data_IF_819386156684
#
_entry.id   IF_819386156684
#
_cell.length_a   1.000
_cell.length_b   1.000
_cell.length_c   1.000
_cell.angle_alpha   90.00
_cell.angle_beta   90.00
_cell.angle_gamma   90.00
#
_symmetry.space_group_name_H-M   'P 1'
#
loop_
_entity.id
_entity.type
_entity.pdbx_description
1 polymer ?
#
# COMPACT_ATOMS: atom_id res chain seq x y z
N UNK A 1 7.26 27.17 -8.32
CA UNK A 1 6.42 25.46 -7.59
C UNK A 1 6.58 24.61 -9.01
N UNK A 2 6.94 23.32 -7.95
CA UNK A 2 6.53 22.17 -8.89
C UNK A 2 5.43 21.46 -8.87
N UNK A 3 4.85 21.95 -10.23
CA UNK A 3 3.30 21.51 -9.94
C UNK A 3 3.35 19.92 -9.42
N UNK A 4 2.51 19.33 -8.63
CA UNK A 4 2.10 18.48 -8.11
C UNK A 4 1.36 17.27 -9.18
N UNK A 5 1.86 16.45 -9.46
CA UNK A 5 1.55 15.48 -10.13
C UNK A 5 0.57 14.70 -9.21
N UNK A 6 -0.29 14.54 -10.14
CA UNK A 6 -1.60 14.10 -9.64
C UNK A 6 -1.86 12.51 -9.73
N UNK A 7 -1.17 12.05 -11.47
CA UNK A 7 -1.42 10.43 -11.29
C UNK A 7 -0.01 9.80 -11.58
N UNK A 8 0.03 8.37 -11.12
CA UNK A 8 1.52 7.74 -11.20
C UNK A 8 1.17 6.65 -11.95
N UNK A 9 1.84 6.13 -13.18
CA UNK A 9 1.78 4.67 -13.49
C UNK A 9 2.51 4.17 -12.76
N UNK A 10 1.69 2.50 -12.43
CA UNK A 10 2.51 1.55 -12.11
C UNK A 10 1.91 0.10 -12.65
N UNK A 11 2.24 -0.26 -13.28
CA UNK A 11 1.73 -2.00 -13.47
C UNK A 11 0.23 -2.12 -13.91
N UNK A 12 -0.35 -0.98 -15.04
CA UNK A 12 -1.37 -0.85 -15.21
C UNK A 12 -2.19 -0.16 -14.30
N UNK A 13 -1.88 0.37 -13.04
CA UNK A 13 -2.51 1.20 -12.11
C UNK A 13 -2.30 2.90 -12.27
N UNK A 14 -3.59 3.17 -12.24
CA UNK A 14 -3.21 4.80 -11.63
C UNK A 14 -2.72 5.10 -10.21
N UNK A 15 -2.06 5.26 -9.79
CA UNK A 15 -1.48 5.53 -8.25
C UNK A 15 -1.48 7.23 -8.11
N UNK A 16 -2.52 7.45 -6.78
CA UNK A 16 -2.91 8.79 -6.71
C UNK A 16 -1.70 9.24 -5.82
N UNK A 17 -0.56 8.88 -5.57
CA UNK A 17 0.45 9.66 -4.82
C UNK A 17 1.85 8.87 -5.18
N UNK A 18 3.10 10.03 -4.98
CA UNK A 18 4.13 9.38 -5.25
C UNK A 18 4.47 8.56 -3.87
N UNK A 19 4.10 8.54 -2.68
CA UNK A 19 4.42 7.43 -1.69
C UNK A 19 3.91 6.42 -1.94
N UNK A 20 2.58 6.27 -2.58
CA UNK A 20 2.29 5.15 -2.96
C UNK A 20 2.81 4.62 -3.83
N UNK A 21 3.32 4.99 -5.06
CA UNK A 21 4.23 4.73 -6.08
C UNK A 21 5.28 4.08 -5.56
N UNK A 22 6.17 4.20 -4.26
CA UNK A 22 7.01 3.39 -4.08
C UNK A 22 6.40 2.57 -2.86
N UNK A 23 5.51 2.80 -2.26
CA UNK A 23 5.44 1.56 -1.66
C UNK A 23 4.43 0.60 -2.64
N UNK A 24 4.41 0.82 -3.33
CA UNK A 24 4.15 -0.49 -4.61
C UNK A 24 5.19 -1.07 -5.36
N UNK A 25 6.10 -0.86 -5.30
CA UNK A 25 7.73 -0.58 -5.70
C UNK A 25 8.26 -1.58 -4.86
N UNK A 26 8.19 -1.31 -3.34
CA UNK A 26 8.59 -2.23 -2.20
C UNK A 26 7.98 -3.35 -2.40
N UNK A 27 6.37 -3.25 -2.50
CA UNK A 27 5.64 -4.50 -2.21
C UNK A 27 6.03 -5.88 -3.21
N UNK A 28 6.20 -5.12 -4.80
CA UNK A 28 6.80 -5.94 -5.64
C UNK A 28 8.27 -6.25 -5.67
N UNK A 29 9.23 -5.62 -4.86
CA UNK A 29 10.56 -5.80 -4.68
C UNK A 29 10.51 -6.88 -3.82
N UNK A 30 9.81 -7.14 -3.15
CA UNK A 30 9.85 -8.03 -1.53
C UNK A 30 8.76 -9.05 -2.28
N UNK A 31 8.61 -9.16 -3.42
CA UNK A 31 7.59 -10.72 -4.10
C UNK A 31 6.21 -10.57 -3.34
N UNK A 32 5.72 -9.45 -2.76
CA UNK A 32 4.27 -9.04 -2.11
C UNK A 32 2.96 -8.95 -3.16
N UNK A 33 2.49 -9.68 -3.39
CA UNK A 33 1.42 -9.73 -4.05
C UNK A 33 0.39 -8.60 -3.74
N UNK A 34 0.14 -7.77 -4.55
CA UNK A 34 -1.12 -6.87 -3.92
C UNK A 34 -2.44 -6.68 -5.46
N UNK A 35 -3.52 -5.87 -5.06
CA UNK A 35 -4.28 -4.85 -5.25
C UNK A 35 -4.28 -4.16 -5.12
N UNK A 36 -4.72 -3.22 -6.46
CA UNK A 36 -4.41 -1.30 -5.56
C UNK A 36 -5.86 -0.82 -5.84
N UNK A 37 -6.36 -0.04 -4.98
CA UNK A 37 -8.12 0.25 -4.89
C UNK A 37 -9.58 -0.52 -5.13
N UNK A 38 -8.89 -2.42 -4.58
CA UNK A 38 -9.81 -3.33 -4.76
C UNK A 38 -11.37 -3.14 -5.05
N UNK A 39 -11.49 -2.82 -4.21
CA UNK A 39 -12.63 -2.00 -4.03
C UNK A 39 -13.70 -1.83 -2.88
N UNK A 40 -14.39 -1.21 -2.78
CA UNK A 40 -14.87 0.35 -1.93
C UNK A 40 -15.72 -0.48 -0.74
N UNK A 41 -15.59 -0.45 0.55
CA UNK A 41 -16.29 -1.11 1.13
C UNK A 41 -16.89 -0.63 2.48
N UNK A 42 -18.44 -0.34 2.04
CA UNK A 42 -19.53 0.58 3.25
C UNK A 42 -19.41 -0.02 4.51
N UNK A 43 -19.33 0.93 5.51
CA UNK A 43 -18.82 0.72 6.83
C UNK A 43 -20.45 1.68 7.25
N UNK A 44 -20.56 2.06 8.28
CA UNK A 44 -22.02 2.36 8.92
C UNK A 44 -22.02 4.14 8.62
N UNK A 45 -20.55 4.67 8.85
CA UNK A 45 -20.53 6.15 8.34
C UNK A 45 -20.28 6.87 7.30
N UNK A 46 -19.97 5.67 6.10
CA UNK A 46 -19.80 5.96 4.58
C UNK A 46 -19.08 5.18 3.74
N UNK A 47 -18.03 5.23 2.79
CA UNK A 47 -17.22 4.31 2.19
C UNK A 47 -15.92 4.66 2.98
N UNK A 48 -15.10 3.78 3.06
CA UNK A 48 -13.63 3.13 2.88
C UNK A 48 -13.22 2.23 1.55
N UNK A 49 -12.22 2.77 1.23
CA UNK A 49 -11.45 2.32 0.08
C UNK A 49 -10.06 2.30 0.25
N UNK A 50 -9.45 1.18 0.59
CA UNK A 50 -7.80 1.07 0.77
C UNK A 50 -6.70 1.55 -0.33
N UNK A 51 -6.51 1.56 -0.45
CA UNK A 51 -5.20 1.64 -1.01
C UNK A 51 -4.59 0.63 -1.79
N UNK A 52 -4.85 -0.31 -1.12
CA UNK A 52 -4.01 -1.91 -1.51
C UNK A 52 -4.81 -3.07 -0.73
N UNK A 53 -5.01 -4.00 -1.24
CA UNK A 53 -5.14 -5.17 -0.78
C UNK A 53 -4.25 -6.91 -0.90
N UNK A 54 -3.86 -7.46 -0.09
CA UNK A 54 -2.54 -7.88 0.10
C UNK A 54 -3.55 -9.46 0.01
N UNK A 55 -4.13 -10.09 -0.97
CA UNK A 55 -5.11 -11.59 -1.10
C UNK A 55 -4.49 -12.40 -0.24
N UNK A 56 -3.09 -13.22 -0.55
CA UNK A 56 -2.41 -14.12 0.23
C UNK A 56 -2.66 -14.12 1.67
N UNK A 57 -2.16 -12.74 2.42
CA UNK A 57 -2.23 -12.56 3.63
C UNK A 57 -3.38 -12.37 3.99
N UNK A 58 -4.03 -11.67 3.58
CA UNK A 58 -5.69 -11.13 4.05
C UNK A 58 -6.15 -9.99 4.75
N UNK A 59 -4.60 -9.09 4.47
CA UNK A 59 -4.84 -8.06 5.22
C UNK A 59 -4.86 -6.56 4.45
N UNK A 60 -5.58 -5.44 4.25
CA UNK A 60 -5.16 -4.02 3.46
C UNK A 60 -4.69 -3.31 4.50
N UNK A 61 -3.73 -2.37 3.00
CA UNK A 61 -2.61 -1.18 3.71
C UNK A 61 -3.71 0.58 3.07
N UNK A 62 -3.17 0.93 4.46
CA UNK A 62 -3.33 2.57 3.93
C UNK A 62 -2.18 3.33 4.33
N UNK A 63 -1.55 4.21 3.11
CA UNK A 63 -0.41 4.91 3.07
C UNK A 63 -1.51 6.54 3.34
N UNK A 64 -0.05 6.54 4.30
CA UNK A 64 0.08 7.77 4.98
C UNK A 64 1.38 8.24 4.78
N UNK A 65 0.60 9.89 4.62
CA UNK A 65 2.24 10.87 4.68
C UNK A 65 2.40 10.80 6.31
N UNK A 66 1.68 11.10 6.76
CA UNK A 66 1.73 11.39 8.35
C UNK A 66 1.25 10.05 8.81
N UNK A 67 0.99 10.44 10.65
CA UNK A 67 0.56 9.53 11.28
C UNK A 67 -0.86 9.84 10.86
N UNK A 68 -1.77 8.47 10.87
CA UNK A 68 -3.16 8.75 10.71
C UNK A 68 -3.84 9.19 12.19
N UNK A 69 -5.29 10.44 11.78
CA UNK A 69 -5.94 10.70 12.20
C UNK A 69 -6.82 10.05 13.10
N UNK A 70 -7.66 10.67 14.25
CA UNK A 70 -8.72 9.31 15.28
C UNK A 70 -9.35 9.43 13.96
N UNK A 71 -9.65 9.88 13.25
CA UNK A 71 -11.02 9.88 12.51
C UNK A 71 -11.00 8.43 11.17
N UNK A 72 -9.49 8.70 10.94
CA UNK A 72 -8.59 7.30 9.98
C UNK A 72 -9.12 5.83 10.49
N UNK A 73 -8.14 6.05 12.03
CA UNK A 73 -8.57 5.40 13.02
C UNK A 73 -9.85 4.51 13.23
N UNK A 74 -10.32 5.25 13.24
CA UNK A 74 -12.10 4.71 13.74
C UNK A 74 -12.83 3.89 12.22
N UNK A 75 -12.06 4.57 11.10
CA UNK A 75 -13.03 4.11 10.04
C UNK A 75 -12.15 2.59 9.78
N UNK A 76 -11.03 2.73 9.48
CA UNK A 76 -10.29 1.27 9.86
C UNK A 76 -10.81 0.26 10.97
N UNK A 77 -10.67 0.63 12.19
CA UNK A 77 -11.62 -0.01 13.22
C UNK A 77 -12.63 -0.61 12.84
N UNK A 78 -13.70 -0.07 11.73
CA UNK A 78 -15.25 -0.14 11.73
C UNK A 78 -15.10 -1.26 10.26
N UNK A 79 -13.75 -0.90 9.51
CA UNK A 79 -14.04 -1.70 8.42
C UNK A 79 -13.31 -3.07 9.09
N UNK A 80 -12.49 -3.05 10.10
CA UNK A 80 -12.11 -4.24 10.45
C UNK A 80 -12.87 -4.72 11.32
N UNK A 81 -13.96 -4.28 11.87
CA UNK A 81 -15.18 -5.20 12.75
C UNK A 81 -16.05 -5.58 11.78
N UNK A 82 -16.06 -4.80 10.43
CA UNK A 82 -17.37 -5.48 9.11
C UNK A 82 -16.57 -6.52 8.76
N UNK A 83 -15.62 -6.26 8.23
CA UNK A 83 -15.44 -7.42 7.11
C UNK A 83 -14.33 -8.47 7.84
N UNK A 84 -13.89 -8.56 8.89
CA UNK A 84 -12.92 -9.56 9.56
C UNK A 84 -11.38 -9.56 8.83
N UNK A 85 -11.41 -8.26 8.41
CA UNK A 85 -9.95 -8.31 7.76
C UNK A 85 -9.11 -7.24 8.14
N UNK A 86 -7.95 -7.64 8.56
CA UNK A 86 -7.31 -6.62 8.98
C UNK A 86 -7.04 -5.24 8.16
N UNK A 87 -6.19 -3.85 8.59
CA UNK A 87 -5.94 -3.15 8.20
C UNK A 87 -4.79 -2.47 8.59
N UNK A 88 -3.46 -2.15 7.73
CA UNK A 88 -2.20 -1.31 8.53
C UNK A 88 -2.16 -0.47 7.94
N UNK A 89 -1.58 0.56 7.96
CA UNK A 89 -1.02 1.66 7.74
C UNK A 89 0.58 2.32 7.64
N UNK A 90 0.95 2.64 6.50
CA UNK A 90 2.19 2.02 5.92
C UNK A 90 2.09 4.06 5.66
N UNK A 91 2.79 4.22 7.10
CA UNK A 91 3.14 5.82 7.31
C UNK A 91 4.88 5.99 6.95
N UNK A 92 4.59 7.20 6.31
CA UNK A 92 5.93 8.28 6.02
C UNK A 92 5.72 7.41 4.16
N UNK A 93 7.11 8.24 3.61
CA UNK A 93 7.72 7.57 2.25
C UNK A 93 8.74 6.79 2.28
N UNK A 94 8.66 6.03 1.94
CA UNK A 94 9.93 5.07 1.79
C UNK A 94 11.40 5.15 1.27
N UNK A 95 12.17 5.39 1.98
CA UNK A 95 13.48 5.71 1.36
C UNK A 95 14.44 5.09 1.81
N UNK A 96 15.79 4.78 1.23
CA UNK A 96 16.32 3.65 1.63
C UNK A 96 18.45 4.04 1.37
N UNK A 97 18.76 3.79 2.08
CA UNK A 97 20.08 4.06 2.29
C UNK A 97 21.19 2.52 2.45
N UNK A 98 22.26 2.79 2.97
CA UNK A 98 22.98 1.52 2.89
C UNK A 98 22.56 0.48 4.58
N UNK A 99 21.77 1.03 5.35
CA UNK A 99 20.99 0.57 6.60
C UNK A 99 19.96 -0.27 5.92
N UNK A 100 19.19 0.59 4.96
CA UNK A 100 18.16 -0.16 4.76
C UNK A 100 16.98 0.98 4.64
N UNK A 101 15.54 0.51 4.59
CA UNK A 101 14.87 1.15 4.74
C UNK A 101 14.45 2.28 5.69
N UNK A 102 14.25 3.78 5.74
CA UNK A 102 14.16 4.47 6.59
C UNK A 102 12.67 5.51 6.10
N UNK A 103 12.60 6.66 6.82
CA UNK A 103 11.65 7.55 6.79
C UNK A 103 10.08 6.84 6.80
N UNK A 104 9.92 5.69 7.21
CA UNK A 104 8.69 4.97 7.12
C UNK A 104 8.49 4.33 8.06
N UNK A 105 7.21 3.77 8.06
CA UNK A 105 6.76 2.94 9.36
C UNK A 105 5.77 1.48 9.07
N UNK A 106 4.92 1.24 9.71
CA UNK A 106 3.85 0.48 9.94
C UNK A 106 3.13 -0.04 10.92
N UNK A 107 2.31 0.46 10.93
CA UNK A 107 1.15 0.67 11.92
C UNK A 107 0.24 0.02 11.99
N UNK A 108 -0.02 -0.99 13.01
CA UNK A 108 -0.92 -2.08 12.87
C UNK A 108 -1.59 -2.21 14.44
N UNK A 109 -2.91 -2.78 14.45
CA UNK A 109 -3.26 -2.39 15.51
C UNK A 109 -3.63 -4.08 16.40
N UNK A 110 -2.81 -3.70 17.59
CA UNK A 110 -3.03 -4.98 18.49
C UNK A 110 -3.82 -4.96 19.55
N UNK A 111 -3.48 -5.71 20.34
CA UNK A 111 -4.95 -5.73 21.74
C UNK A 111 -5.07 -4.86 22.60
N UNK A 112 -3.43 -4.13 23.04
CA UNK A 112 -3.42 -2.92 23.46
C UNK A 112 -3.85 -1.70 22.79
N UNK A 113 -4.76 -1.85 21.56
CA UNK A 113 -4.65 -0.49 20.24
C UNK A 113 -3.79 -0.42 19.12
N UNK A 114 -3.70 0.90 18.34
CA UNK A 114 -2.80 0.91 17.05
C UNK A 114 -1.20 0.93 17.60
N UNK A 115 -0.24 0.43 17.27
CA UNK A 115 0.62 0.43 17.88
C UNK A 115 1.64 0.34 16.47
N UNK A 116 2.98 1.09 16.71
CA UNK A 116 3.90 0.49 15.44
C UNK A 116 4.29 -0.88 15.99
N UNK A 117 4.05 -1.55 15.18
CA UNK A 117 4.37 -3.09 15.16
C UNK A 117 5.72 -3.44 14.77
N UNK A 118 6.19 -2.99 13.58
CA UNK A 118 7.95 -3.42 13.21
C UNK A 118 8.51 -2.26 12.37
N UNK A 119 9.30 -1.51 12.99
CA UNK A 119 9.80 -0.55 11.63
C UNK A 119 9.81 -0.58 10.40
N UNK A 120 10.18 -0.43 9.40
CA UNK A 120 10.87 -1.26 8.37
C UNK A 120 11.92 -1.59 8.23
N UNK A 121 12.86 -0.27 9.14
CA UNK A 121 14.48 -0.93 9.16
C UNK A 121 14.19 -2.55 9.86
N UNK A 122 13.21 -2.74 10.88
CA UNK A 122 13.92 -4.13 11.36
C UNK A 122 13.10 -4.87 10.46
N UNK A 123 12.15 -4.94 9.93
CA UNK A 123 11.78 -5.42 8.41
C UNK A 123 12.55 -6.13 7.58
N UNK A 124 13.37 -5.19 7.42
CA UNK A 124 14.50 -4.73 6.30
C UNK A 124 15.81 -5.59 6.71
N UNK A 125 16.17 -5.56 8.00
CA UNK A 125 16.97 -6.28 8.29
C UNK A 125 16.39 -7.98 8.52
N UNK A 126 15.53 -7.96 8.62
CA UNK A 126 14.64 -9.20 9.18
C UNK A 126 15.21 -9.67 7.55
N UNK A 127 14.90 -9.21 6.48
CA UNK A 127 14.54 -9.88 4.58
C UNK A 127 15.94 -9.96 4.69
N UNK A 128 16.86 -9.51 5.10
CA UNK A 128 18.31 -9.24 4.81
C UNK A 128 19.34 -10.41 5.74
N UNK A 129 18.61 -10.86 6.96
CA UNK A 129 19.09 -11.50 7.38
C UNK A 129 18.76 -13.17 7.24
N UNK A 130 17.46 -13.52 6.46
CA UNK A 130 16.87 -14.31 6.79
C UNK A 130 16.22 -14.75 5.12
N UNK A 131 16.02 -13.92 4.45
CA UNK A 131 15.23 -14.32 2.95
C UNK A 131 16.64 -13.96 1.68
N UNK A 132 17.82 -13.21 2.28
CA UNK A 132 18.51 -12.95 1.01
C UNK A 132 19.13 -11.98 0.86
N UNK A 133 20.18 -11.55 0.22
CA UNK A 133 21.06 -10.36 -0.19
C UNK A 133 20.62 -9.62 -1.41
N UNK A 134 19.77 -10.85 -2.45
CA UNK A 134 19.52 -10.30 -3.57
C UNK A 134 17.71 -9.70 -3.39
N UNK A 135 17.25 -10.06 -2.71
CA UNK A 135 15.68 -9.66 -2.12
C UNK A 135 15.72 -8.54 -1.65
N UNK A 136 16.81 -8.09 -0.59
CA UNK A 136 17.38 -7.00 0.18
C UNK A 136 17.58 -5.99 -0.75
N UNK A 137 18.47 -6.06 -1.69
CA UNK A 137 19.49 -5.17 -3.14
C UNK A 137 17.70 -4.79 -3.90
N UNK A 138 17.27 -5.86 -3.73
CA UNK A 138 16.11 -4.99 -4.84
C UNK A 138 14.79 -3.95 -3.90
N UNK A 139 14.82 -4.61 -3.00
CA UNK A 139 13.51 -3.37 -1.68
C UNK A 139 14.29 -2.40 -1.82
N UNK A 140 15.71 -2.07 -1.69
CA UNK A 140 16.31 -0.92 -1.34
C UNK A 140 16.44 0.10 -2.73
N UNK A 141 16.46 -0.65 -3.82
CA UNK A 141 16.48 -0.31 -5.52
C UNK A 141 15.33 0.20 -5.22
N UNK A 142 14.29 -0.57 -4.89
CA UNK A 142 13.17 0.60 -5.33
C UNK A 142 12.25 1.41 -4.48
N UNK A 143 13.20 1.72 -3.21
CA UNK A 143 12.65 2.56 -1.90
C UNK A 143 13.57 3.81 -2.45
N UNK A 144 14.67 3.54 -3.83
CA UNK A 144 15.30 4.63 -4.43
C UNK A 144 14.06 5.35 -5.78
N UNK A 145 13.69 6.36 -5.73
CA UNK A 145 13.26 7.46 -6.36
C UNK A 145 14.20 7.36 -7.84
N UNK A 146 13.58 7.21 -9.12
CA UNK A 146 14.40 7.81 -9.96
C UNK A 146 13.99 8.68 -10.46
N UNK A 147 15.44 9.56 -11.11
CA UNK A 147 14.67 10.59 -12.38
C UNK A 147 13.54 10.69 -13.32
N UNK A 148 13.92 8.98 -13.52
CA UNK A 148 12.56 8.88 -14.82
C UNK A 148 10.98 9.06 -14.13
N UNK A 149 11.21 8.93 -12.19
CA UNK A 149 9.55 9.60 -12.26
C UNK A 149 9.65 10.63 -11.87
N UNK A 150 10.36 11.25 -12.19
CA UNK A 150 10.31 13.13 -12.56
C UNK A 150 9.75 13.47 -14.05
N UNK A 151 10.02 12.44 -15.00
CA UNK A 151 10.02 12.52 -16.35
C UNK A 151 8.45 12.31 -16.79
N UNK A 152 7.69 13.15 -17.22
CA UNK A 152 6.78 12.76 -17.76
C UNK A 152 6.47 12.86 -19.17
N UNK A 153 5.50 11.55 -19.30
CA UNK A 153 5.36 11.79 -21.03
C UNK A 153 4.09 12.35 -20.80
N UNK A 154 3.67 13.24 -22.23
CA UNK A 154 2.85 14.38 -23.04
C UNK A 154 1.38 14.02 -22.54
N UNK A 155 1.37 12.45 -23.11
CA UNK A 155 0.00 11.26 -22.43
C UNK A 155 -0.32 11.77 -21.54
N UNK A 156 0.29 11.45 -19.86
CA UNK A 156 -0.12 11.76 -18.98
C UNK A 156 -0.47 13.20 -18.56
N UNK A 157 0.12 14.22 -18.72
CA UNK A 157 -0.22 15.53 -18.68
C UNK A 157 -1.59 15.71 -19.18
N UNK A 158 -1.82 15.43 -20.33
CA UNK A 158 -2.99 15.35 -20.79
C UNK A 158 -4.09 14.82 -20.21
N UNK A 159 -3.72 13.44 -19.57
CA UNK A 159 -4.89 12.88 -19.04
C UNK A 159 -5.32 13.04 -17.35
N UNK A 160 -3.97 13.93 -16.86
CA UNK A 160 -4.01 14.88 -15.59
C UNK A 160 -5.03 16.07 -15.95
N UNK A 161 -5.22 16.78 -17.22
CA UNK A 161 -5.55 18.06 -17.55
C UNK A 161 -6.81 17.75 -17.20
N UNK A 162 -7.89 16.60 -18.30
CA UNK A 162 -8.77 15.77 -18.54
C UNK A 162 -9.18 15.68 -16.97
N UNK A 163 -8.55 14.94 -16.02
CA UNK A 163 -9.46 14.36 -15.17
C UNK A 163 -9.49 15.51 -14.04
N UNK A 164 -8.55 16.73 -14.20
CA UNK A 164 -8.28 18.17 -13.43
C UNK A 164 -9.46 18.77 -13.94
N UNK A 165 -10.20 18.26 -14.85
CA UNK A 165 -11.55 19.20 -15.70
C UNK A 165 -13.21 18.00 -15.31
N UNK A 166 -12.59 17.07 -15.20
CA UNK A 166 -13.65 15.99 -14.90
C UNK A 166 -14.45 16.18 -13.46
N UNK A 167 -15.61 16.42 -13.34
CA UNK A 167 -16.59 16.16 -12.10
C UNK A 167 -15.51 15.20 -10.97
N UNK A 168 -15.62 15.18 -9.70
CA UNK A 168 -14.69 14.48 -8.65
C UNK A 168 -15.29 13.25 -8.74
N UNK A 169 -16.71 12.91 -9.11
CA UNK A 169 -17.60 11.71 -9.35
C UNK A 169 -17.08 10.99 -10.52
N UNK A 170 -16.88 11.58 -11.53
CA UNK A 170 -16.50 11.00 -13.18
C UNK A 170 -14.91 10.67 -13.16
N UNK A 171 -14.09 11.36 -11.99
CA UNK A 171 -12.76 11.03 -11.65
C UNK A 171 -12.57 9.88 -11.01
N UNK A 172 -13.49 9.79 -10.02
CA UNK A 172 -13.63 8.13 -8.70
C UNK A 172 -14.42 7.26 -10.07
N UNK A 173 -15.13 7.58 -11.10
CA UNK A 173 -15.51 6.38 -12.00
C UNK A 173 -14.23 6.37 -12.55
N UNK A 174 -14.02 6.66 -13.21
CA UNK A 174 -12.88 6.51 -14.48
C UNK A 174 -11.80 5.69 -13.71
N UNK A 175 -11.01 6.34 -12.58
CA UNK A 175 -10.15 5.39 -12.24
C UNK A 175 -10.96 3.92 -11.78
N UNK A 176 -11.62 3.79 -10.94
CA UNK A 176 -12.29 2.46 -10.88
C UNK A 176 -12.45 1.70 -11.97
N UNK A 177 -12.95 1.86 -13.32
CA UNK A 177 -12.94 1.41 -14.78
C UNK A 177 -11.82 1.11 -14.70
N UNK A 178 -10.82 1.55 -14.81
CA UNK A 178 -9.51 1.18 -14.77
C UNK A 178 -9.08 0.34 -14.10
N UNK A 179 -8.57 0.55 -12.46
CA UNK A 179 -8.04 -0.78 -11.74
C UNK A 179 -8.73 -1.81 -11.51
N UNK A 180 -10.28 -1.82 -11.79
CA UNK A 180 -10.80 -3.26 -12.09
C UNK A 180 -10.75 -4.03 -12.56
N UNK A 181 -10.57 -4.28 -14.36
CA UNK A 181 -9.66 -5.31 -14.98
C UNK A 181 -8.23 -5.90 -14.53
N UNK A 182 -7.49 -4.95 -14.27
CA UNK A 182 -6.20 -5.05 -14.29
C UNK A 182 -6.23 -5.98 -12.64
N UNK A 183 -7.00 -5.57 -11.49
CA UNK A 183 -7.41 -6.39 -10.20
C UNK A 183 -7.70 -7.60 -11.01
N UNK A 184 -8.88 -7.32 -11.83
CA UNK A 184 -9.30 -9.04 -12.15
C UNK A 184 -8.55 -9.76 -13.05
N UNK A 185 -7.55 -9.60 -14.09
CA UNK A 185 -6.37 -9.82 -14.66
C UNK A 185 -5.36 -10.25 -13.10
N UNK A 186 -5.01 -9.88 -12.61
CA UNK A 186 -3.78 -9.90 -11.47
C UNK A 186 -4.60 -11.18 -10.52
N UNK A 187 -5.40 -11.56 -9.90
CA UNK A 187 -6.25 -12.06 -9.16
C UNK A 187 -6.42 -13.80 -10.31
N UNK A 188 -6.78 -13.05 -11.72
CA UNK A 188 -7.05 -14.69 -11.84
C UNK A 188 -5.19 -15.35 -12.02
N UNK A 189 -4.55 -14.52 -12.10
CA UNK A 189 -2.73 -14.96 -11.91
C UNK A 189 -2.30 -14.81 -10.50
N UNK A 190 -3.14 -15.39 -9.50
CA UNK A 190 -2.75 -14.75 -8.12
C UNK A 190 -1.66 -15.95 -7.71
N UNK A 191 -0.15 -16.01 -7.19
CA UNK A 191 0.42 -16.68 -7.02
C UNK A 191 0.62 -17.51 -5.52
N UNK A 192 1.04 -18.49 -5.60
CA UNK A 192 1.20 -19.13 -4.04
C UNK A 192 1.90 -17.78 -3.13
N UNK A 193 1.78 -18.20 -1.72
CA UNK A 193 2.27 -16.92 -0.65
C UNK A 193 3.99 -16.81 -1.43
N UNK A 194 3.96 -16.05 -0.88
CA UNK A 194 5.85 -15.78 -1.31
C UNK A 194 6.71 -15.62 0.56
N UNK A 195 7.60 -16.20 0.73
CA UNK A 195 8.51 -15.87 2.00
C UNK A 195 7.71 -14.77 2.64
N UNK A 196 7.94 -13.50 2.16
CA UNK A 196 7.63 -12.22 2.91
C UNK A 196 5.99 -12.20 2.98
N UNK A 197 5.02 -12.86 2.14
CA UNK A 197 4.03 -13.14 2.13
C UNK A 197 3.45 -13.85 4.15
N UNK A 198 4.30 -14.73 3.87
CA UNK A 198 4.12 -16.14 4.56
C UNK A 198 4.72 -15.41 6.10
N UNK A 199 5.82 -14.80 6.05
CA UNK A 199 6.44 -13.91 7.05
C UNK A 199 5.56 -12.88 7.51
N UNK A 200 4.72 -12.08 7.29
CA UNK A 200 3.85 -11.05 7.11
C UNK A 200 2.63 -12.02 7.73
N UNK A 201 2.29 -12.81 7.59
CA UNK A 201 0.88 -13.47 7.71
C UNK A 201 1.09 -14.02 9.12
N UNK A 202 2.06 -14.65 9.77
CA UNK A 202 2.90 -15.32 10.66
C UNK A 202 2.68 -14.53 11.78
N UNK A 203 3.47 -13.11 11.24
CA UNK A 203 3.68 -11.84 12.46
C UNK A 203 2.42 -11.54 12.60
N UNK A 204 1.60 -11.36 12.22
CA UNK A 204 -0.17 -10.55 11.88
C UNK A 204 -1.02 -11.78 13.03
N UNK A 205 -1.03 -13.38 12.44
CA UNK A 205 -1.37 -14.20 13.35
C UNK A 205 -0.91 -14.46 14.95
N UNK A 206 -0.19 -13.71 14.68
CA UNK A 206 0.52 -13.99 16.56
C UNK A 206 0.25 -12.62 17.34
N UNK A 207 0.25 -11.64 16.53
CA UNK A 207 -0.53 -10.37 17.35
C UNK A 207 -2.30 -10.89 17.66
N UNK A 208 -2.20 -10.84 19.25
CA UNK A 208 -3.65 -11.09 19.62
C UNK A 208 -4.51 -9.95 19.16
N UNK A 209 -4.67 -9.70 17.72
CA UNK A 209 -5.59 -9.10 17.03
C UNK A 209 -7.21 -9.07 17.36
N UNK A 210 -7.57 -10.42 17.76
CA UNK A 210 -8.85 -10.86 18.40
C UNK A 210 -7.80 -11.12 19.85
N UNK A 211 -8.68 -10.04 20.87
CA UNK A 211 -8.74 -10.03 22.12
C UNK A 211 -10.00 -10.70 22.47
N UNK A 212 -10.40 -11.48 23.12
CA UNK A 212 -11.78 -12.60 23.24
C UNK A 212 -12.56 -11.29 23.75
N UNK A 213 -14.05 -11.63 22.81
CA UNK A 213 -15.06 -11.25 23.67
C UNK A 213 -15.15 -12.01 24.57
#
# INVERSE_FOLDING_TARGET
MRERRAIYHHNGYRLRSYTELLWARVLEAAEIFYLYEPDLVRVDDGYYLPDFWLPNVGIYLEVKGKDPTDIEIQKADAVMARTGREVAFLVGRPESDDQGLMNCGMLVRGAAGWSYGISPNDLHCLVKDHVGHSMWSRINLAAKGDIMDSVRPIGDILEELFLGLADRSDMEQCLRETHAPVNSERMAALPAPSVCERAIKWFLDRQQFRGAA
#
